data_IF_851902256281
#
_entry.id   IF_851902256281
#
_cell.length_a   1.000
_cell.length_b   1.000
_cell.length_c   1.000
_cell.angle_alpha   90.00
_cell.angle_beta   90.00
_cell.angle_gamma   90.00
#
_symmetry.space_group_name_H-M   'P 1'
#
loop_
_entity.id
_entity.type
_entity.pdbx_description
1 polymer ?
#
# COMPACT_ATOMS: atom_id res chain seq x y z
N UNK A 1 -19.15 3.72 11.52
CA UNK A 1 -18.71 2.65 11.91
C UNK A 1 -16.75 3.11 11.73
N UNK A 2 -15.89 2.86 12.86
CA UNK A 2 -14.72 2.33 12.81
C UNK A 2 -14.53 1.43 12.04
N UNK A 3 -13.35 1.15 11.65
CA UNK A 3 -12.96 0.23 10.56
C UNK A 3 -11.67 0.09 10.58
N UNK A 4 -10.40 -0.14 11.57
CA UNK A 4 -9.30 -0.57 11.82
C UNK A 4 -8.55 -1.37 10.45
N UNK A 5 -8.17 -0.88 9.85
CA UNK A 5 -7.02 -2.06 8.43
C UNK A 5 -5.81 -1.66 8.50
N UNK A 6 -5.15 -2.35 7.74
CA UNK A 6 -3.80 -2.21 7.09
C UNK A 6 -3.70 -2.91 6.08
N UNK A 7 -2.52 -2.32 5.30
CA UNK A 7 -1.82 -3.38 3.93
C UNK A 7 -0.09 -3.41 4.02
N UNK A 8 0.25 -4.41 3.84
CA UNK A 8 1.87 -4.39 3.88
C UNK A 8 2.35 -5.52 2.62
N UNK A 9 3.36 -4.94 2.22
CA UNK A 9 4.01 -6.27 1.38
C UNK A 9 4.80 -5.51 0.21
N UNK A 10 5.46 -6.66 -0.52
CA UNK A 10 7.05 -6.16 -1.07
C UNK A 10 6.69 -6.65 -2.45
N UNK A 11 7.08 -5.56 -3.39
CA UNK A 11 7.38 -6.02 -5.15
C UNK A 11 8.39 -6.21 -4.99
N UNK A 12 9.46 -7.51 -5.98
CA UNK A 12 10.52 -6.93 -6.33
C UNK A 12 10.12 -6.20 -7.94
N UNK A 13 11.05 -4.99 -7.98
CA UNK A 13 10.87 -4.70 -9.00
C UNK A 13 12.11 -5.19 -10.63
N UNK A 14 11.70 -4.86 -11.60
CA UNK A 14 12.64 -4.65 -12.52
C UNK A 14 13.73 -3.44 -12.16
N UNK A 15 14.95 -3.89 -12.68
CA UNK A 15 16.10 -2.71 -11.96
C UNK A 15 16.02 -1.00 -13.09
N UNK A 16 15.49 -1.61 -13.94
CA UNK A 16 15.42 -0.63 -14.93
C UNK A 16 14.20 0.25 -14.39
N UNK A 17 13.04 -0.20 -13.63
CA UNK A 17 11.99 0.75 -13.29
C UNK A 17 12.35 1.76 -11.96
N UNK A 18 13.48 1.10 -11.24
CA UNK A 18 13.22 1.70 -10.17
C UNK A 18 13.49 3.02 -9.33
N UNK A 19 14.61 3.74 -10.72
CA UNK A 19 15.15 4.87 -10.81
C UNK A 19 14.00 5.67 -11.06
N UNK A 20 13.25 5.68 -12.23
CA UNK A 20 12.23 6.21 -12.81
C UNK A 20 11.37 6.16 -11.76
N UNK A 21 10.50 5.29 -10.65
CA UNK A 21 9.22 5.74 -9.76
C UNK A 21 9.91 6.38 -8.95
N UNK A 22 11.57 6.19 -8.36
CA UNK A 22 11.55 7.38 -7.04
C UNK A 22 11.55 8.42 -7.76
N UNK A 23 12.45 9.16 -9.01
CA UNK A 23 12.09 9.87 -9.35
C UNK A 23 11.37 10.83 -9.31
N UNK A 24 10.15 10.12 -9.99
CA UNK A 24 8.68 10.50 -9.84
C UNK A 24 8.21 11.01 -8.51
N UNK A 25 8.47 10.24 -7.67
CA UNK A 25 8.00 10.67 -6.60
C UNK A 25 8.77 11.74 -5.84
N UNK A 26 10.15 11.85 -5.58
CA UNK A 26 10.68 12.68 -5.32
C UNK A 26 10.68 14.04 -6.43
N UNK A 27 10.44 14.40 -7.27
CA UNK A 27 10.06 15.38 -8.47
C UNK A 27 8.17 15.56 -7.39
N UNK A 28 7.59 14.73 -7.27
CA UNK A 28 6.14 15.16 -6.77
C UNK A 28 6.31 15.90 -5.17
N UNK A 29 6.94 14.85 -4.44
CA UNK A 29 7.42 15.64 -3.16
C UNK A 29 7.83 17.38 -3.21
N UNK A 30 8.75 17.47 -4.56
CA UNK A 30 9.90 18.71 -4.06
C UNK A 30 8.87 19.74 -5.05
N UNK A 31 7.88 19.20 -5.60
CA UNK A 31 6.88 20.34 -6.10
C UNK A 31 6.29 20.82 -4.96
N UNK A 32 5.61 20.11 -4.61
CA UNK A 32 4.99 20.21 -3.26
C UNK A 32 5.32 21.39 -2.16
N UNK A 33 6.71 20.87 -1.75
CA UNK A 33 7.67 21.73 -1.14
C UNK A 33 8.16 22.83 -1.72
N UNK A 34 8.34 23.26 -3.05
CA UNK A 34 8.23 24.16 -3.52
C UNK A 34 6.98 25.50 -3.28
N UNK A 35 6.08 24.71 -4.11
CA UNK A 35 4.40 25.30 -3.76
C UNK A 35 4.13 25.95 -2.09
N UNK A 36 4.46 25.11 -1.28
CA UNK A 36 4.73 25.39 0.08
C UNK A 36 5.20 26.39 0.50
N UNK A 37 6.93 26.65 0.08
CA UNK A 37 7.52 27.62 0.40
C UNK A 37 7.01 29.08 -0.27
N UNK A 38 6.60 28.79 -1.45
CA UNK A 38 6.10 30.03 -2.07
C UNK A 38 5.15 30.74 -1.24
N UNK A 39 4.00 30.19 -0.44
CA UNK A 39 2.94 30.29 0.02
C UNK A 39 3.17 30.94 1.64
N UNK A 40 4.61 30.53 2.19
CA UNK A 40 4.59 30.49 3.70
C UNK A 40 5.59 31.92 3.28
N UNK A 41 6.10 32.38 2.03
CA UNK A 41 7.40 33.42 2.17
C UNK A 41 6.60 34.50 1.32
N UNK A 42 5.07 34.36 1.05
CA UNK A 42 4.07 34.65 0.28
C UNK A 42 3.55 35.90 1.94
N UNK A 43 2.75 34.86 2.40
CA UNK A 43 2.13 34.89 4.20
C UNK A 43 3.18 35.71 5.18
N UNK A 44 4.63 35.21 5.07
CA UNK A 44 5.61 35.95 5.69
C UNK A 44 5.70 37.52 5.28
N UNK A 45 5.78 37.55 4.07
CA UNK A 45 6.27 39.23 3.44
C UNK A 45 4.73 40.16 4.10
N UNK A 46 3.80 39.25 3.76
CA UNK A 46 2.37 40.05 3.97
C UNK A 46 2.11 40.10 5.50
N UNK A 47 2.64 39.45 6.49
CA UNK A 47 2.46 38.96 7.75
C UNK A 47 3.13 40.70 8.65
N UNK A 48 2.12 41.62 9.63
CA UNK A 48 2.69 42.16 10.15
C UNK A 48 3.41 41.93 11.51
N UNK A 49 4.22 42.80 11.97
CA UNK A 49 5.24 42.72 13.14
C UNK A 49 4.10 41.82 14.13
N UNK A 50 3.06 42.00 14.23
CA UNK A 50 2.37 41.72 15.98
C UNK A 50 1.72 40.18 15.23
N UNK A 51 1.66 39.96 13.75
CA UNK A 51 1.13 38.78 13.09
C UNK A 51 2.30 37.65 13.12
N UNK A 52 3.78 38.08 12.96
CA UNK A 52 5.02 37.10 13.06
C UNK A 52 5.06 36.91 14.56
N UNK A 53 5.30 38.02 15.36
CA UNK A 53 5.09 37.46 16.60
C UNK A 53 3.67 36.45 17.52
N UNK A 54 2.83 36.42 16.60
CA UNK A 54 1.96 35.13 16.80
C UNK A 54 1.62 34.47 16.08
N UNK A 55 2.40 32.64 16.15
CA UNK A 55 2.39 31.76 15.38
C UNK A 55 0.62 31.29 15.34
N UNK A 56 -0.20 31.73 16.15
CA UNK A 56 -1.87 31.39 15.53
C UNK A 56 -1.87 32.05 14.44
N UNK A 57 -2.10 33.56 14.78
CA UNK A 57 -2.21 34.80 13.77
C UNK A 57 -1.79 34.41 12.42
N UNK A 58 -0.26 34.12 12.73
CA UNK A 58 0.24 33.60 10.90
C UNK A 58 -0.21 32.69 11.06
N UNK A 59 -0.46 31.45 11.37
CA UNK A 59 -1.53 30.35 10.47
C UNK A 59 -2.99 30.58 10.04
N UNK A 60 -3.30 31.16 10.65
CA UNK A 60 -4.84 31.53 10.44
C UNK A 60 -4.79 32.75 9.39
N UNK A 61 -3.15 33.08 8.90
CA UNK A 61 -3.13 34.25 7.85
C UNK A 61 -2.66 33.03 6.66
N UNK A 62 -2.17 31.90 6.84
CA UNK A 62 -1.74 30.62 5.84
C UNK A 62 -2.90 30.02 5.28
N UNK A 63 -4.27 29.74 6.14
CA UNK A 63 -5.46 29.38 5.72
C UNK A 63 -6.10 30.45 4.87
N UNK A 64 -6.11 31.75 5.73
CA UNK A 64 -6.83 32.60 4.66
C UNK A 64 -6.47 32.75 3.28
N UNK A 65 -4.64 32.81 3.45
CA UNK A 65 -4.25 32.80 1.68
C UNK A 65 -4.25 31.80 0.73
N UNK A 66 -4.44 30.62 1.35
CA UNK A 66 -4.03 29.07 0.91
C UNK A 66 -5.17 28.53 0.13
N UNK A 67 -6.46 29.12 0.86
CA UNK A 67 -7.63 28.25 0.58
C UNK A 67 -8.27 27.71 2.23
N UNK A 68 -9.76 27.60 1.64
CA UNK A 68 -10.49 27.42 2.56
C UNK A 68 -10.13 25.72 3.27
N UNK A 69 -9.85 25.92 4.40
CA UNK A 69 -10.33 24.57 5.09
C UNK A 69 -11.26 23.89 4.90
N UNK A 70 -10.86 22.53 3.78
CA UNK A 70 -12.29 21.58 3.82
C UNK A 70 -12.08 20.82 5.55
N UNK A 71 -13.16 21.36 6.39
CA UNK A 71 -13.68 21.08 7.31
C UNK A 71 -14.92 19.92 7.02
N UNK A 72 -14.54 18.57 7.15
CA UNK A 72 -15.56 17.32 6.70
C UNK A 72 -15.57 17.25 8.14
N UNK A 73 -17.02 17.52 8.31
CA UNK A 73 -17.35 17.33 10.27
C UNK A 73 -17.56 16.10 10.49
N UNK A 74 -16.54 15.64 11.37
CA UNK A 74 -16.53 14.26 12.16
C UNK A 74 -15.13 13.86 11.88
N UNK A 75 -14.22 14.17 11.35
CA UNK A 75 -12.55 13.64 11.05
C UNK A 75 -12.22 14.52 10.25
N UNK A 76 -11.15 15.37 11.06
CA UNK A 76 -9.81 16.37 10.01
C UNK A 76 -9.11 14.88 9.48
N UNK A 77 -9.51 14.58 8.25
CA UNK A 77 -8.10 14.38 7.60
C UNK A 77 -7.68 15.24 6.92
N UNK A 78 -6.61 16.05 7.54
CA UNK A 78 -5.88 16.43 6.94
C UNK A 78 -4.64 16.01 6.14
N UNK A 79 -5.14 16.36 4.84
CA UNK A 79 -4.33 15.92 3.87
C UNK A 79 -3.39 16.75 4.45
N UNK A 80 -1.36 15.57 4.45
CA UNK A 80 -0.24 15.80 4.92
C UNK A 80 -0.18 16.61 3.22
N UNK A 81 -0.43 16.78 2.50
CA UNK A 81 -0.38 17.20 1.10
C UNK A 81 -1.50 18.35 0.65
N UNK A 82 -1.75 19.10 1.91
CA UNK A 82 -2.15 20.74 1.84
C UNK A 82 -0.74 21.45 1.62
N UNK A 83 -0.65 21.85 0.69
CA UNK A 83 0.48 23.10 0.43
C UNK A 83 0.41 24.08 1.79
N UNK A 84 -0.93 24.26 1.71
CA UNK A 84 -1.71 25.10 3.05
C UNK A 84 -1.03 24.34 4.85
N UNK A 85 -0.86 23.22 5.09
CA UNK A 85 -0.70 22.37 6.08
C UNK A 85 1.26 22.57 6.15
N UNK A 86 1.66 22.15 4.90
CA UNK A 86 3.25 22.71 4.69
C UNK A 86 3.79 23.59 5.02
N UNK A 87 3.13 24.76 4.65
CA UNK A 87 3.23 25.95 4.67
C UNK A 87 3.50 26.39 6.18
N UNK A 88 2.16 26.26 6.88
CA UNK A 88 2.16 26.10 8.34
C UNK A 88 3.33 25.45 8.81
N UNK A 89 3.87 24.23 8.33
CA UNK A 89 5.17 23.35 8.78
C UNK A 89 6.28 23.81 8.90
N UNK A 90 6.83 24.89 7.50
CA UNK A 90 7.36 25.89 7.48
C UNK A 90 7.65 26.93 8.40
N UNK A 91 6.46 27.62 8.95
CA UNK A 91 6.66 28.56 9.26
C UNK A 91 6.68 28.54 11.14
N UNK A 92 6.29 27.29 11.46
CA UNK A 92 6.38 26.92 12.65
C UNK A 92 7.98 26.22 12.95
N UNK A 93 8.84 25.14 12.14
CA UNK A 93 9.93 25.02 11.84
C UNK A 93 11.07 26.30 12.09
N UNK A 94 10.69 27.70 12.18
CA UNK A 94 11.37 28.59 12.24
C UNK A 94 11.53 29.38 13.27
N UNK A 95 11.07 28.61 13.89
CA UNK A 95 10.88 29.08 15.82
C UNK A 95 9.64 29.00 16.35
N UNK A 96 9.47 27.51 17.12
CA UNK A 96 8.18 27.10 17.72
C UNK A 96 7.33 27.88 18.34
N UNK A 97 7.68 29.29 18.24
CA UNK A 97 6.85 30.14 19.10
C UNK A 97 6.49 31.20 18.60
N UNK A 98 8.04 31.71 17.74
CA UNK A 98 7.89 33.02 17.18
C UNK A 98 8.96 33.43 15.93
N UNK A 99 8.57 32.99 14.35
CA UNK A 99 9.66 32.81 13.92
C UNK A 99 9.66 34.44 13.71
N UNK A 100 11.30 34.59 13.20
CA UNK A 100 12.63 35.69 13.70
C UNK A 100 13.07 36.19 11.82
N UNK A 101 12.73 34.96 11.27
CA UNK A 101 13.30 35.22 9.63
C UNK A 101 12.51 34.68 8.57
N UNK A 102 12.44 34.73 7.67
CA UNK A 102 11.98 34.82 6.42
C UNK A 102 12.37 32.83 6.16
N UNK A 103 10.98 32.22 5.62
CA UNK A 103 10.97 30.77 5.93
C UNK A 103 12.55 30.45 4.41
N UNK A 104 12.79 29.23 4.72
CA UNK A 104 13.82 28.95 4.22
C UNK A 104 13.80 27.59 3.48
N UNK A 105 14.65 27.35 2.04
CA UNK A 105 14.03 26.48 1.86
C UNK A 105 14.55 24.86 2.41
N UNK A 106 15.77 24.74 3.37
CA UNK A 106 15.81 23.95 4.06
C UNK A 106 14.99 23.57 5.11
N UNK A 107 13.78 24.39 5.45
CA UNK A 107 13.09 23.99 5.83
C UNK A 107 11.58 22.72 5.37
N UNK A 108 11.54 23.03 4.01
CA UNK A 108 10.34 22.84 2.87
C UNK A 108 10.49 21.17 2.75
N UNK A 109 11.60 20.53 3.53
CA UNK A 109 11.15 19.02 3.02
C UNK A 109 11.59 18.48 2.19
N UNK A 110 12.61 19.26 0.85
CA UNK A 110 13.13 18.68 0.01
C UNK A 110 13.45 17.41 0.11
N UNK A 111 13.30 16.42 -0.63
CA UNK A 111 14.01 15.40 -1.10
C UNK A 111 15.22 15.27 -1.69
N UNK A 112 16.39 14.61 -1.40
CA UNK A 112 17.98 14.41 -2.40
C UNK A 112 17.21 13.13 -3.46
N UNK A 113 18.10 13.12 -4.38
CA UNK A 113 18.28 12.42 -5.56
C UNK A 113 18.36 10.92 -4.75
N UNK A 114 19.26 10.70 -3.73
CA UNK A 114 19.31 9.39 -3.09
C UNK A 114 18.61 8.99 -2.36
N UNK A 115 17.33 9.73 -1.98
CA UNK A 115 16.46 9.30 -0.91
C UNK A 115 15.62 7.84 -1.36
N UNK A 116 15.50 6.60 -0.30
CA UNK A 116 15.01 5.51 -0.51
C UNK A 116 13.70 5.49 -0.29
N UNK A 117 13.36 6.22 1.13
CA UNK A 117 12.84 5.95 2.20
C UNK A 117 11.43 7.04 1.85
N UNK A 118 10.42 7.31 1.57
CA UNK A 118 9.11 8.21 1.01
C UNK A 118 8.17 7.58 2.45
N UNK A 119 7.68 9.07 3.33
CA UNK A 119 6.21 8.39 4.39
C UNK A 119 5.61 9.26 3.69
N UNK A 120 4.14 9.51 3.82
CA UNK A 120 2.87 10.63 3.82
C UNK A 120 1.44 10.07 4.04
N UNK A 121 1.24 10.96 5.80
CA UNK A 121 0.42 10.17 5.91
C UNK A 121 0.12 8.90 6.75
N UNK A 122 -0.58 8.03 6.39
CA UNK A 122 -0.66 6.62 6.90
C UNK A 122 0.42 5.94 5.99
N UNK A 123 0.48 6.51 4.43
CA UNK A 123 1.90 5.35 3.71
C UNK A 123 2.99 5.80 3.60
N UNK A 124 3.96 4.37 3.82
CA UNK A 124 5.02 4.40 3.79
C UNK A 124 5.91 3.60 2.72
N UNK A 125 7.28 4.03 1.65
CA UNK A 125 7.24 3.55 1.03
C UNK A 125 9.09 3.46 1.19
N UNK A 126 9.08 1.86 1.23
CA UNK A 126 10.97 2.35 0.78
C UNK A 126 11.13 1.13 -0.28
N UNK A 127 12.66 1.57 -0.54
CA UNK A 127 13.70 1.32 -1.71
C UNK A 127 14.61 0.26 -1.42
N UNK A 128 14.84 -0.99 -1.70
CA UNK A 128 16.47 -1.37 -1.54
C UNK A 128 17.18 -1.13 -2.60
N UNK A 129 17.79 -0.73 -3.12
CA UNK A 129 18.51 -0.44 -4.25
C UNK A 129 19.75 -1.80 -4.59
N UNK A 130 19.51 -2.88 -3.71
CA UNK A 130 20.57 -3.60 -3.66
C UNK A 130 20.56 -4.89 -4.01
N UNK A 131 18.75 -5.16 -3.63
CA UNK A 131 18.06 -6.48 -4.08
C UNK A 131 17.09 -6.27 -4.97
N UNK A 132 16.58 -4.84 -5.15
CA UNK A 132 15.44 -4.20 -6.02
C UNK A 132 14.02 -4.35 -5.41
N UNK A 133 14.03 -4.87 -4.30
CA UNK A 133 12.61 -4.68 -3.87
C UNK A 133 12.08 -3.52 -3.26
N UNK A 134 10.78 -3.32 -3.38
CA UNK A 134 10.53 -2.11 -2.58
C UNK A 134 9.50 -2.89 -1.68
N UNK A 135 9.32 -1.82 -0.78
CA UNK A 135 8.45 -2.42 0.48
C UNK A 135 7.16 -1.33 0.56
N UNK A 136 6.18 -1.56 0.70
CA UNK A 136 4.72 -0.62 1.12
C UNK A 136 4.14 -0.80 2.54
N UNK A 137 3.69 0.06 3.16
CA UNK A 137 3.19 -0.50 4.24
C UNK A 137 2.25 0.89 4.68
N UNK A 138 0.94 0.41 5.26
CA UNK A 138 0.12 1.62 6.14
C UNK A 138 -0.08 1.18 7.46
N UNK A 139 0.31 1.75 8.27
CA UNK A 139 -0.27 1.35 9.58
C UNK A 139 -1.72 0.94 9.80
N UNK A 140 -1.78 0.13 11.14
CA UNK A 140 -2.94 -0.06 11.12
C UNK A 140 -3.88 0.81 12.32
N UNK A 141 -4.76 1.58 11.84
CA UNK A 141 -5.93 2.51 12.09
C UNK A 141 -7.10 2.41 11.61
N UNK A 142 -8.34 3.36 11.80
CA UNK A 142 -9.58 3.35 11.40
C UNK A 142 -9.38 4.06 10.07
N UNK A 143 -9.57 2.98 8.61
CA UNK A 143 -9.20 3.78 7.43
C UNK A 143 -8.24 4.06 6.99
N UNK A 144 -7.37 3.47 7.78
CA UNK A 144 -5.80 3.73 7.15
C UNK A 144 -5.20 3.31 5.63
N UNK A 145 -5.89 2.41 5.42
CA UNK A 145 -5.70 1.67 4.10
C UNK A 145 -6.12 3.22 3.07
N UNK A 146 -7.86 3.45 3.09
CA UNK A 146 -8.18 4.21 2.11
C UNK A 146 -7.41 5.42 2.30
N UNK A 147 -6.80 5.86 3.79
CA UNK A 147 -6.10 7.34 3.41
C UNK A 147 -5.07 7.44 2.94
N UNK A 148 -4.22 5.63 3.15
CA UNK A 148 -2.90 5.76 2.32
C UNK A 148 -2.69 5.91 1.08
N UNK A 149 -3.93 5.25 0.20
CA UNK A 149 -3.90 5.33 -0.92
C UNK A 149 -4.76 6.42 -1.82
N UNK A 150 -5.10 7.68 -0.99
CA UNK A 150 -5.40 9.02 -1.36
C UNK A 150 -4.07 9.86 -1.49
N UNK A 151 -3.20 9.75 -0.67
CA UNK A 151 -2.34 10.06 -0.41
C UNK A 151 -1.51 10.17 -2.12
N UNK A 152 -0.94 11.42 -2.44
CA UNK A 152 -0.20 12.03 -3.59
C UNK A 152 0.74 11.13 -3.86
N UNK A 153 1.97 9.97 -2.56
CA UNK A 153 2.35 9.17 -2.38
C UNK A 153 2.24 7.75 -3.40
N UNK A 154 0.69 7.36 -2.59
CA UNK A 154 0.51 6.12 -3.43
C UNK A 154 0.04 6.72 -4.54
N UNK A 155 -0.49 7.33 -4.68
CA UNK A 155 -1.03 7.70 -6.73
C UNK A 155 0.07 7.29 -7.12
N UNK A 156 1.16 8.34 -6.52
CA UNK A 156 2.41 8.64 -7.70
C UNK A 156 3.22 6.96 -8.00
N UNK A 157 2.73 6.06 -6.51
CA UNK A 157 3.65 5.42 -6.81
C UNK A 157 2.72 4.14 -7.87
N UNK A 158 1.32 4.09 -7.48
CA UNK A 158 0.90 2.84 -8.28
C UNK A 158 0.57 3.23 -9.50
N UNK A 159 0.95 4.61 -10.19
CA UNK A 159 0.33 5.17 -11.02
C UNK A 159 1.77 5.05 -12.00
N UNK A 160 3.15 5.02 -11.21
CA UNK A 160 4.40 4.60 -12.02
C UNK A 160 4.22 3.12 -11.96
N UNK A 161 3.90 2.21 -11.17
CA UNK A 161 3.92 0.55 -11.16
C UNK A 161 3.46 0.06 -12.31
N UNK A 162 1.73 0.88 -12.87
CA UNK A 162 1.57 0.51 -14.10
C UNK A 162 2.38 0.50 -15.21
N UNK A 163 2.76 1.57 -15.35
CA UNK A 163 3.98 1.47 -16.05
C UNK A 163 4.58 0.68 -16.27
N UNK A 164 5.42 0.12 -15.10
CA UNK A 164 6.43 -1.24 -15.44
C UNK A 164 6.16 -2.12 -15.98
N UNK A 165 7.38 -2.01 -17.37
CA UNK A 165 7.56 -3.49 -18.00
C UNK A 165 8.09 -4.58 -17.12
N UNK A 166 7.61 -5.45 -17.20
CA UNK A 166 8.01 -6.47 -15.93
C UNK A 166 8.59 -7.53 -17.02
N UNK A 167 9.74 -8.38 -15.99
CA UNK A 167 10.48 -9.08 -16.55
C UNK A 167 10.11 -10.35 -15.49
N UNK A 168 10.26 -11.52 -16.24
CA UNK A 168 10.65 -12.66 -15.23
C UNK A 168 11.28 -12.69 -13.92
N UNK A 169 10.38 -13.33 -12.80
CA UNK A 169 10.80 -13.29 -11.47
C UNK A 169 10.97 -11.99 -10.67
N UNK A 170 10.36 -10.98 -11.24
CA UNK A 170 9.46 -9.74 -10.75
C UNK A 170 8.29 -9.93 -10.63
N UNK A 171 7.56 -8.79 -9.67
CA UNK A 171 6.41 -8.65 -9.37
C UNK A 171 6.14 -9.16 -7.65
N UNK A 172 5.54 -9.35 -7.39
CA UNK A 172 4.66 -9.45 -5.78
C UNK A 172 3.59 -9.27 -5.73
N UNK A 173 2.84 -9.24 -4.76
CA UNK A 173 1.75 -8.35 -3.81
C UNK A 173 1.69 -8.29 -2.43
N UNK A 174 0.49 -7.10 -2.03
CA UNK A 174 0.41 -6.67 -0.86
C UNK A 174 -0.09 -7.98 0.07
N UNK A 175 -0.41 -7.51 1.21
CA UNK A 175 -1.45 -8.47 1.76
C UNK A 175 -2.35 -7.08 2.70
N UNK A 176 -3.23 -7.12 3.48
CA UNK A 176 -3.77 -6.46 4.64
C UNK A 176 -5.24 -7.29 5.59
N UNK A 177 -5.82 -6.27 6.13
CA UNK A 177 -6.44 -6.97 7.09
C UNK A 177 -7.23 -5.93 7.64
N UNK A 178 -8.63 -6.78 7.94
CA UNK A 178 -9.16 -5.54 8.90
C UNK A 178 -9.93 -5.70 9.75
N UNK A 179 -10.74 -4.84 10.81
CA UNK A 179 -11.02 -5.87 12.03
C UNK A 179 -12.68 -7.00 12.06
N UNK A 180 -13.03 -6.43 10.57
CA UNK A 180 -14.45 -7.32 10.79
C UNK A 180 -13.94 -8.82 9.83
N UNK A 181 -12.50 -8.88 9.19
CA UNK A 181 -12.14 -10.33 9.18
C UNK A 181 -11.21 -11.01 10.30
N UNK A 182 -10.90 -10.07 11.43
CA UNK A 182 -10.46 -10.37 12.47
C UNK A 182 -11.72 -11.26 13.90
N UNK A 183 -12.72 -10.43 13.48
CA UNK A 183 -13.77 -11.20 14.75
C UNK A 183 -14.21 -12.69 14.48
N UNK A 184 -13.93 -13.11 13.40
CA UNK A 184 -14.64 -14.46 12.93
C UNK A 184 -14.25 -15.38 13.80
N UNK A 185 -15.29 -15.77 14.72
CA UNK A 185 -15.11 -16.22 16.06
C UNK A 185 -14.84 -18.08 16.14
N UNK A 186 -14.37 -18.49 14.84
CA UNK A 186 -14.33 -19.55 14.19
C UNK A 186 -13.02 -20.03 13.49
N UNK A 187 -12.59 -21.36 14.00
CA UNK A 187 -11.05 -21.78 13.89
C UNK A 187 -10.95 -21.35 12.55
N UNK A 188 -9.76 -20.58 11.85
CA UNK A 188 -9.30 -20.06 10.40
C UNK A 188 -9.87 -19.12 9.98
N UNK A 189 -10.84 -18.02 10.95
CA UNK A 189 -11.32 -17.32 10.06
C UNK A 189 -10.95 -15.59 9.63
N UNK A 190 -10.18 -15.43 10.40
CA UNK A 190 -9.13 -14.23 10.19
C UNK A 190 -7.92 -14.24 9.95
N UNK A 191 -7.64 -14.69 8.34
CA UNK A 191 -6.19 -14.63 7.90
C UNK A 191 -6.10 -13.41 7.07
N UNK A 192 -5.21 -12.87 6.99
CA UNK A 192 -4.97 -11.76 5.92
C UNK A 192 -4.81 -12.12 4.72
N UNK A 193 -5.84 -11.23 3.99
CA UNK A 193 -6.17 -11.47 2.12
C UNK A 193 -4.97 -10.68 1.40
N UNK A 194 -4.84 -11.02 0.12
CA UNK A 194 -4.30 -10.32 -0.41
C UNK A 194 -4.90 -9.02 -1.52
N UNK A 195 -4.20 -8.17 -1.77
CA UNK A 195 -5.22 -6.90 -1.62
C UNK A 195 -4.60 -6.60 -2.86
N UNK A 196 -3.60 -6.42 -3.37
CA UNK A 196 -3.11 -6.56 -4.89
C UNK A 196 -2.08 -7.10 -5.25
N UNK A 197 -2.04 -8.17 -6.51
CA UNK A 197 -0.84 -8.23 -7.06
C UNK A 197 -0.34 -7.56 -8.18
N UNK A 198 1.04 -8.03 -8.52
CA UNK A 198 1.79 -7.14 -9.61
C UNK A 198 2.74 -8.03 -9.97
N UNK A 199 2.48 -8.01 -12.05
CA UNK A 199 4.02 -8.62 -12.34
C UNK A 199 3.50 -10.49 -12.28
N UNK A 200 4.38 -11.38 -13.19
CA UNK A 200 4.56 -12.54 -13.46
C UNK A 200 4.35 -12.80 -11.96
N UNK A 201 5.38 -12.57 -10.52
CA UNK A 201 5.07 -13.33 -10.09
C UNK A 201 3.95 -13.41 -9.26
N UNK A 202 3.05 -12.12 -8.91
CA UNK A 202 1.67 -11.92 -8.55
C UNK A 202 0.86 -12.79 -9.38
N UNK A 203 0.96 -12.51 -10.84
CA UNK A 203 -0.17 -13.34 -11.72
C UNK A 203 -0.02 -14.89 -11.37
N UNK A 204 1.22 -15.81 -11.13
CA UNK A 204 1.73 -17.37 -10.98
C UNK A 204 1.15 -17.25 -9.23
N UNK A 205 1.23 -16.80 -8.70
CA UNK A 205 0.67 -16.89 -7.17
C UNK A 205 -0.73 -16.67 -6.63
N UNK A 206 -1.17 -15.16 -7.28
CA UNK A 206 -2.15 -14.88 -6.82
C UNK A 206 -3.31 -14.21 -8.50
N UNK A 207 -3.25 -14.79 -9.37
CA UNK A 207 -3.92 -13.97 -10.65
C UNK A 207 -5.33 -13.48 -10.77
N UNK A 208 -6.16 -14.05 -9.73
CA UNK A 208 -7.59 -12.95 -9.46
C UNK A 208 -6.87 -11.43 -8.60
N UNK A 209 -6.46 -11.39 -7.88
CA UNK A 209 -5.56 -10.41 -7.71
C UNK A 209 -4.58 -9.75 -8.26
N UNK A 210 -4.14 -10.02 -9.40
CA UNK A 210 -3.20 -9.48 -10.04
C UNK A 210 -3.40 -8.85 -11.20
N UNK A 211 -3.00 -7.09 -10.98
CA UNK A 211 -3.49 -5.92 -11.97
C UNK A 211 -3.01 -6.48 -13.45
N UNK A 212 -3.73 -6.09 -14.43
CA UNK A 212 -2.92 -6.19 -15.59
C UNK A 212 -1.60 -5.50 -16.10
N UNK A 213 -0.82 -5.92 -16.91
CA UNK A 213 0.37 -5.29 -16.90
C UNK A 213 0.82 -6.12 -18.10
N UNK A 214 2.04 -5.09 -18.26
CA UNK A 214 2.67 -5.38 -19.64
C UNK A 214 4.38 -5.72 -19.40
N UNK A 215 4.32 -7.09 -19.89
CA UNK A 215 5.94 -8.12 -19.69
C UNK A 215 7.01 -7.29 -20.85
N UNK A 216 8.13 -7.36 -20.25
CA UNK A 216 9.41 -6.59 -21.01
C UNK A 216 9.60 -6.86 -22.92
N UNK A 217 8.80 -7.69 -23.37
CA UNK A 217 8.66 -8.22 -24.52
C UNK A 217 7.64 -6.75 -25.04
N UNK A 218 6.58 -6.35 -24.30
CA UNK A 218 5.25 -5.39 -24.90
C UNK A 218 4.53 -6.54 -25.16
N UNK A 219 4.36 -7.89 -24.35
CA UNK A 219 2.67 -8.12 -24.33
C UNK A 219 2.58 -8.20 -22.87
N UNK A 220 1.11 -7.47 -23.42
CA UNK A 220 -0.33 -7.36 -22.43
C UNK A 220 -0.68 -8.34 -21.95
N UNK A 221 -0.54 -8.45 -20.57
CA UNK A 221 -1.06 -9.89 -19.80
C UNK A 221 -2.46 -9.43 -19.29
N UNK A 222 -3.91 -9.72 -20.34
CA UNK A 222 -5.24 -8.67 -19.70
C UNK A 222 -5.82 -9.69 -18.89
N UNK A 223 -7.10 -8.98 -18.19
CA UNK A 223 -7.65 -9.78 -17.32
C UNK A 223 -8.39 -11.06 -17.41
N UNK A 224 -8.55 -11.30 -18.56
CA UNK A 224 -8.97 -12.55 -19.17
C UNK A 224 -7.76 -13.90 -19.06
N UNK A 225 -6.08 -13.46 -19.42
CA UNK A 225 -5.54 -14.18 -19.44
C UNK A 225 -4.88 -14.68 -18.40
N UNK A 226 -5.24 -13.79 -17.31
CA UNK A 226 -4.86 -13.98 -15.68
C UNK A 226 -6.20 -14.83 -15.37
N UNK A 227 -6.97 -14.67 -15.59
CA UNK A 227 -8.87 -15.94 -15.05
C UNK A 227 -8.42 -17.10 -15.68
N UNK A 228 -8.06 -17.18 -17.07
CA UNK A 228 -7.40 -18.25 -17.30
C UNK A 228 -6.22 -19.12 -16.71
N UNK A 229 -5.53 -18.38 -16.25
CA UNK A 229 -4.38 -18.70 -15.33
C UNK A 229 -4.70 -19.33 -14.35
N UNK A 230 -5.73 -18.82 -13.38
CA UNK A 230 -6.57 -19.45 -12.14
C UNK A 230 -7.37 -20.57 -12.08
N UNK A 231 -7.88 -20.68 -13.58
CA UNK A 231 -8.46 -22.00 -13.91
C UNK A 231 -7.47 -22.83 -14.15
N UNK A 232 -6.47 -22.98 -14.66
CA UNK A 232 -5.36 -24.11 -14.53
C UNK A 232 -4.70 -24.08 -13.21
N UNK A 233 -4.64 -23.21 -12.01
CA UNK A 233 -3.80 -23.63 -10.95
C UNK A 233 -4.97 -24.14 -10.10
N UNK A 234 -6.13 -24.30 -10.12
CA UNK A 234 -6.97 -24.90 -9.30
C UNK A 234 -7.59 -26.27 -10.07
N UNK A 235 -6.97 -26.57 -11.59
CA UNK A 235 -6.85 -27.86 -12.38
C UNK A 235 -5.88 -28.59 -11.48
N UNK A 236 -5.23 -27.97 -11.41
CA UNK A 236 -3.63 -28.50 -11.06
C UNK A 236 -3.79 -28.82 -9.78
N UNK A 237 -4.27 -28.29 -8.85
CA UNK A 237 -4.82 -28.44 -7.47
C UNK A 237 -5.58 -29.80 -7.37
N UNK A 238 -6.77 -29.57 -8.44
CA UNK A 238 -7.79 -30.84 -7.99
C UNK A 238 -7.24 -31.84 -8.52
N UNK A 239 -6.09 -31.83 -9.22
CA UNK A 239 -5.60 -33.23 -9.44
C UNK A 239 -4.32 -33.19 -8.87
N UNK A 240 -3.51 -32.83 -7.85
CA UNK A 240 -2.47 -32.77 -7.12
C UNK A 240 -3.84 -33.95 -5.93
N UNK A 241 -4.44 -33.12 -5.09
CA UNK A 241 -5.70 -33.95 -3.94
C UNK A 241 -5.80 -35.08 -4.81
N UNK A 242 -6.17 -34.98 -5.72
CA UNK A 242 -7.23 -36.58 -6.49
C UNK A 242 -5.75 -37.53 -6.47
N UNK A 243 -4.20 -37.05 -6.94
CA UNK A 243 -3.39 -38.20 -6.96
C UNK A 243 -3.11 -38.60 -4.81
N UNK A 244 -3.42 -37.30 -4.09
CA UNK A 244 -2.87 -37.74 -2.43
C UNK A 244 -3.91 -38.68 -2.04
N UNK A 245 -5.08 -38.50 -2.26
CA UNK A 245 -5.95 -39.23 -2.04
C UNK A 245 -6.41 -40.28 -2.51
N UNK A 246 -5.55 -40.78 -3.86
CA UNK A 246 -5.42 -41.94 -4.11
C UNK A 246 -4.35 -42.67 -3.41
N UNK A 247 -3.42 -41.98 -3.26
CA UNK A 247 -2.03 -42.36 -2.77
C UNK A 247 -2.46 -43.07 -0.84
N UNK A 248 -3.43 -41.84 -0.29
CA UNK A 248 -3.63 -42.19 1.08
C UNK A 248 -4.69 -43.48 0.86
N UNK A 249 -5.66 -43.69 -0.14
CA UNK A 249 -6.57 -44.99 0.15
C UNK A 249 -5.12 -45.99 -0.04
N UNK A 250 -4.47 -46.22 -0.78
CA UNK A 250 -3.14 -47.16 -1.59
C UNK A 250 -2.76 -47.23 -0.50
N UNK A 251 -2.30 -46.72 1.00
CA UNK A 251 -1.41 -46.59 1.85
C UNK A 251 -2.16 -47.07 2.97
N UNK A 252 -3.46 -47.09 3.22
CA UNK A 252 -4.71 -47.24 4.04
C UNK A 252 -4.55 -49.18 4.07
N UNK A 253 -4.51 -49.83 3.03
CA UNK A 253 -4.67 -51.45 2.15
C UNK A 253 -3.47 -52.24 2.69
N UNK A 254 -2.52 -51.53 3.36
CA UNK A 254 -1.78 -52.50 4.07
C UNK A 254 -1.72 -53.08 4.98
N UNK A 255 -1.98 -54.58 5.07
CA UNK A 255 -2.69 -55.59 5.51
C UNK A 255 -2.11 -55.09 7.13
N UNK A 256 -3.86 -54.70 7.44
CA UNK A 256 -4.13 -54.68 8.93
C UNK A 256 -3.81 -56.39 9.45
N UNK A 257 -3.00 -56.69 10.24
CA UNK A 257 -3.02 -57.85 10.70
C UNK A 257 -4.13 -58.16 11.67
N UNK A 258 -4.79 -58.74 11.20
CA UNK A 258 -6.43 -59.51 11.98
C UNK A 258 -6.46 -59.62 13.45
N UNK A 259 -6.03 -58.72 14.23
CA UNK A 259 -5.56 -59.16 15.77
C UNK A 259 -5.29 -57.61 16.44
N UNK A 260 -6.27 -56.84 15.98
CA UNK A 260 -6.91 -55.65 17.31
C UNK A 260 -8.50 -55.54 17.13
N UNK A 261 -9.50 -55.56 18.19
CA UNK A 261 -10.64 -55.45 18.19
C UNK A 261 -11.09 -54.19 18.69
N UNK A 262 -12.43 -53.84 18.05
CA UNK A 262 -12.86 -52.68 18.61
C UNK A 262 -13.00 -51.41 18.73
N UNK A 263 -13.07 -50.25 17.73
CA UNK A 263 -13.23 -48.85 17.88
C UNK A 263 -13.59 -48.00 16.68
N UNK A 264 -14.74 -47.88 16.57
CA UNK A 264 -15.29 -47.06 15.26
C UNK A 264 -15.37 -45.54 15.45
N UNK A 265 -14.23 -45.16 14.57
CA UNK A 265 -13.97 -43.75 13.79
C UNK A 265 -15.07 -43.62 12.82
N UNK A 266 -15.99 -42.58 12.78
CA UNK A 266 -16.54 -42.35 11.34
C UNK A 266 -15.70 -40.98 11.00
N UNK A 267 -15.39 -41.36 9.54
CA UNK A 267 -14.63 -39.77 8.72
C UNK A 267 -15.43 -38.81 8.32
N UNK A 268 -14.94 -37.16 8.87
CA UNK A 268 -16.02 -36.04 8.80
C UNK A 268 -15.56 -35.89 7.35
N UNK A 269 -16.69 -35.30 6.82
CA UNK A 269 -16.37 -35.09 5.45
C UNK A 269 -16.53 -33.86 5.65
N UNK A 270 -15.53 -33.26 4.88
CA UNK A 270 -14.77 -31.39 4.83
C UNK A 270 -15.71 -31.32 3.22
N UNK A 271 -16.92 -30.16 3.34
CA UNK A 271 -17.44 -30.27 2.53
C UNK A 271 -16.64 -28.54 1.49
N UNK A 272 -17.16 -29.08 0.42
CA UNK A 272 -16.49 -28.30 -0.55
C UNK A 272 -16.91 -26.08 -0.61
N UNK A 273 -15.89 -25.36 -0.98
CA UNK A 273 -16.06 -23.92 -1.09
C UNK A 273 -17.01 -24.04 -1.70
N UNK A 274 -18.24 -23.17 -1.45
CA UNK A 274 -19.13 -22.38 -2.70
C UNK A 274 -18.43 -21.49 -3.21
N UNK A 275 -18.51 -21.54 -4.79
CA UNK A 275 -17.63 -20.64 -5.29
C UNK A 275 -18.83 -19.23 -5.34
N UNK A 276 -18.56 -18.39 -4.69
CA UNK A 276 -18.86 -16.92 -4.50
C UNK A 276 -17.99 -15.89 -6.01
N UNK A 277 -18.64 -16.02 -6.98
CA UNK A 277 -18.50 -15.37 -8.38
C UNK A 277 -18.93 -13.94 -7.87
N UNK A 278 -18.10 -12.75 -7.99
CA UNK A 278 -18.67 -11.41 -7.42
C UNK A 278 -18.14 -10.45 -8.78
#
# INVERSE_FOLDING_TARGET
MSRNDWESGELTLPRAAIVPIRRAIIARNNKTADDALTLAKKVWKEATAKEKSNGHLLMEKVYATGGTRRYSYGQVTMDPNDVTERACEILNAHGAHYPTRPPQKQNAGHLGATASAFRCGEATVSFDSATGVMEWSTGENNRAVERAHDTWLAQTLFDEIKKVKWTRGTGGWFTGNDEYNQESRHEGAGGNYVTMAYGPVGAETHPLRTEPFTKSDGTRVTREALSAMQTKLWEKERRAEAKFARAMASAGRGKTSAASTAGSFAPRHNSAPSGYLR
#
